data_IF_617337702490
#
_entry.id   IF_617337702490
#
_cell.length_a   1.000
_cell.length_b   1.000
_cell.length_c   1.000
_cell.angle_alpha   90.00
_cell.angle_beta   90.00
_cell.angle_gamma   90.00
#
_symmetry.space_group_name_H-M   'P 1'
#
loop_
_entity.id
_entity.type
_entity.pdbx_description
1 polymer ?
#
# COMPACT_ATOMS: atom_id res chain seq x y z
N UNK A 1 -8.73 5.31 -25.01
CA UNK A 1 -8.42 3.69 -25.17
C UNK A 1 -8.16 3.77 -23.79
N UNK A 2 -8.70 3.13 -22.82
CA UNK A 2 -9.02 2.74 -21.09
C UNK A 2 -7.40 1.95 -21.23
N UNK A 3 -6.78 2.39 -20.11
CA UNK A 3 -5.71 1.81 -19.66
C UNK A 3 -6.28 0.55 -19.18
N UNK A 4 -5.74 -0.80 -20.28
CA UNK A 4 -6.01 -1.95 -19.59
C UNK A 4 -5.05 -2.63 -18.81
N UNK A 5 -3.94 -2.38 -18.15
CA UNK A 5 -3.26 -2.41 -16.92
C UNK A 5 -2.56 -1.07 -16.84
N UNK A 6 -2.26 -1.05 -15.39
CA UNK A 6 -1.99 0.40 -14.55
C UNK A 6 -1.70 0.35 -13.41
N UNK A 7 -0.82 1.11 -12.49
CA UNK A 7 -1.36 1.71 -11.71
C UNK A 7 -2.67 1.52 -10.07
N UNK A 8 -3.31 2.21 -11.81
CA UNK A 8 -4.99 2.18 -11.15
C UNK A 8 -5.97 1.17 -11.53
N UNK A 9 -5.72 0.08 -11.98
CA UNK A 9 -6.68 -1.19 -11.92
C UNK A 9 -6.17 -2.78 -11.48
N UNK A 10 -6.14 -2.70 -10.36
CA UNK A 10 -5.01 -3.67 -10.30
C UNK A 10 -5.82 -5.21 -10.14
N UNK A 11 -5.12 -6.59 -10.60
CA UNK A 11 -5.98 -7.73 -10.35
C UNK A 11 -5.75 -7.89 -9.05
N UNK A 12 -6.48 -8.82 -8.78
CA UNK A 12 -6.07 -9.12 -6.50
C UNK A 12 -5.56 -10.32 -6.57
N UNK A 13 -5.25 -10.97 -7.40
CA UNK A 13 -4.19 -12.62 -7.79
C UNK A 13 -3.95 -12.75 -9.03
N UNK A 14 -2.97 -13.49 -9.13
CA UNK A 14 -2.55 -14.19 -10.17
C UNK A 14 -1.63 -13.45 -11.31
N UNK A 15 -0.51 -12.10 -10.98
CA UNK A 15 0.51 -11.51 -11.54
C UNK A 15 1.51 -12.10 -10.89
N UNK A 16 2.52 -12.00 -11.61
CA UNK A 16 4.25 -12.14 -11.34
C UNK A 16 4.50 -11.10 -9.84
N UNK A 17 4.18 -10.35 -9.94
CA UNK A 17 4.55 -9.65 -8.87
C UNK A 17 3.31 -9.92 -7.55
N UNK A 18 2.45 -10.87 -7.59
CA UNK A 18 1.71 -11.46 -6.59
C UNK A 18 2.16 -12.85 -6.37
N UNK A 19 2.89 -13.60 -7.01
CA UNK A 19 3.64 -14.10 -6.92
C UNK A 19 5.10 -14.21 -5.78
N UNK A 20 5.74 -13.23 -6.49
CA UNK A 20 6.97 -12.68 -5.64
C UNK A 20 6.51 -12.17 -4.47
N UNK A 21 5.55 -11.24 -4.33
CA UNK A 21 5.52 -10.72 -3.41
C UNK A 21 4.78 -11.32 -2.02
N UNK A 22 4.03 -12.71 -2.48
CA UNK A 22 3.67 -14.06 -1.39
C UNK A 22 4.65 -14.71 -1.23
N UNK A 23 5.43 -14.71 -1.89
CA UNK A 23 7.08 -15.84 -1.75
C UNK A 23 8.16 -14.33 -0.28
N UNK A 24 7.80 -13.40 -0.62
CA UNK A 24 8.71 -12.44 0.24
C UNK A 24 7.95 -12.15 1.62
N UNK A 25 6.56 -12.43 1.40
CA UNK A 25 5.79 -12.12 2.70
C UNK A 25 6.20 -13.72 3.92
N UNK A 26 5.51 -14.98 3.17
CA UNK A 26 5.97 -16.14 3.76
C UNK A 26 7.27 -16.19 4.20
N UNK A 27 8.13 -15.95 3.21
CA UNK A 27 9.92 -16.40 3.51
C UNK A 27 9.92 -15.21 5.12
N UNK A 28 9.66 -14.13 4.88
CA UNK A 28 9.50 -13.50 6.04
C UNK A 28 9.07 -13.93 7.33
N UNK A 29 7.71 -13.95 7.50
CA UNK A 29 6.46 -14.33 8.15
C UNK A 29 6.82 -15.91 9.11
N UNK A 30 7.29 -16.61 7.72
CA UNK A 30 8.09 -18.07 8.79
C UNK A 30 9.62 -18.01 9.53
N UNK A 31 10.09 -16.72 8.72
CA UNK A 31 11.05 -16.78 9.94
C UNK A 31 10.96 -16.09 11.43
N UNK A 32 9.43 -15.58 11.82
CA UNK A 32 8.85 -14.79 12.74
C UNK A 32 9.19 -13.38 12.35
N UNK A 33 9.75 -12.87 11.54
CA UNK A 33 9.70 -11.56 11.29
C UNK A 33 8.37 -10.99 10.54
N UNK A 34 7.39 -10.35 11.81
CA UNK A 34 5.99 -9.40 11.64
C UNK A 34 6.43 -8.76 9.89
N UNK A 35 5.49 -8.40 9.30
CA UNK A 35 5.69 -7.87 8.32
C UNK A 35 4.94 -7.28 8.07
N UNK A 36 4.92 -5.78 7.98
CA UNK A 36 3.96 -4.37 7.82
C UNK A 36 4.07 -4.03 6.49
N UNK A 37 2.75 -3.86 5.93
CA UNK A 37 2.32 -3.91 4.54
C UNK A 37 1.81 -2.43 4.13
N UNK A 38 3.03 -1.72 3.98
CA UNK A 38 2.33 -0.21 3.64
C UNK A 38 1.82 0.17 2.59
N UNK A 39 0.32 0.80 2.27
CA UNK A 39 0.33 0.98 1.09
C UNK A 39 0.08 2.45 0.80
N UNK A 40 1.25 3.46 0.43
CA UNK A 40 1.33 4.32 0.49
C UNK A 40 0.57 5.22 0.21
N UNK A 41 0.00 6.71 0.60
CA UNK A 41 -1.04 7.53 0.04
C UNK A 41 -0.37 8.00 -1.86
N UNK A 42 -1.54 8.24 -2.07
CA UNK A 42 -1.41 8.99 -3.35
C UNK A 42 -1.65 10.66 -3.43
N UNK A 43 -1.67 11.11 -4.51
CA UNK A 43 -1.95 12.59 -4.34
C UNK A 43 -2.89 12.69 -4.84
N UNK A 44 -3.88 14.04 -3.70
CA UNK A 44 -5.13 13.97 -3.42
C UNK A 44 -5.87 13.88 -5.10
N UNK A 45 -5.42 14.48 -6.37
CA UNK A 45 -5.76 14.32 -7.32
C UNK A 45 -6.26 13.26 -8.13
N UNK A 46 -5.52 12.12 -7.32
CA UNK A 46 -5.96 10.63 -8.37
C UNK A 46 -7.02 10.41 -8.21
N UNK A 47 -7.55 10.57 -6.67
CA UNK A 47 -8.76 10.09 -6.45
C UNK A 47 -9.89 10.62 -7.41
N UNK A 48 -9.85 11.18 -7.98
CA UNK A 48 -11.10 11.73 -8.99
C UNK A 48 -10.89 11.74 -10.42
N UNK A 49 -10.25 10.82 -10.58
CA UNK A 49 -10.46 9.75 -11.86
C UNK A 49 -10.27 8.63 -11.27
N UNK A 50 -10.49 7.79 -10.18
CA UNK A 50 -10.71 6.61 -9.96
C UNK A 50 -11.95 6.16 -9.70
N UNK A 51 -12.66 5.20 -10.95
CA UNK A 51 -14.35 4.67 -10.78
C UNK A 51 -14.59 4.28 -9.68
N UNK A 52 -15.62 3.74 -9.10
CA UNK A 52 -15.64 2.93 -7.83
C UNK A 52 -15.62 1.22 -8.14
N UNK A 53 -14.78 0.72 -7.47
CA UNK A 53 -14.53 -0.35 -7.41
C UNK A 53 -12.83 -0.67 -8.12
N UNK A 54 -12.68 0.48 -8.92
CA UNK A 54 -11.49 0.55 -9.39
C UNK A 54 -9.99 0.02 -8.91
N UNK A 55 -9.86 0.66 -7.54
CA UNK A 55 -9.23 -0.54 -6.43
C UNK A 55 -8.89 -1.25 -5.79
N UNK A 56 -10.39 -2.04 -5.87
CA UNK A 56 -10.86 -3.28 -4.97
C UNK A 56 -9.30 -4.29 -5.44
N UNK A 57 -8.65 -4.78 -6.60
CA UNK A 57 -7.62 -5.84 -6.29
C UNK A 57 -6.64 -5.29 -5.20
N UNK A 58 -6.16 -3.99 -4.75
CA UNK A 58 -5.51 -3.91 -4.37
C UNK A 58 -5.91 -4.21 -2.55
N UNK A 59 -7.01 -3.60 -2.21
CA UNK A 59 -7.04 -3.55 -1.12
C UNK A 59 -7.20 -5.41 -1.18
N UNK A 60 -8.26 -6.67 -2.21
CA UNK A 60 -8.14 -8.02 -1.28
C UNK A 60 -6.67 -7.93 -1.19
N UNK A 61 -5.80 -7.44 -1.80
CA UNK A 61 -4.47 -7.91 -1.64
C UNK A 61 -4.05 -8.15 -0.37
N UNK A 62 -4.32 -6.62 0.38
CA UNK A 62 -3.82 -6.76 1.25
C UNK A 62 -4.63 -7.63 2.41
N UNK A 63 -5.96 -7.39 2.34
CA UNK A 63 -6.66 -8.65 3.50
C UNK A 63 -6.44 -10.05 3.36
N UNK A 64 -6.15 -10.32 2.31
CA UNK A 64 -5.32 -11.78 1.63
C UNK A 64 -4.17 -12.21 2.24
N UNK A 65 -3.19 -11.31 2.72
CA UNK A 65 -2.16 -11.13 3.08
C UNK A 65 -1.89 -11.34 4.90
N UNK A 66 -2.42 -10.28 5.09
CA UNK A 66 -3.25 -9.96 6.97
C UNK A 66 -3.66 -11.78 6.98
N UNK A 67 -4.87 -11.92 6.06
CA UNK A 67 -5.61 -13.40 6.52
C UNK A 67 -4.68 -14.69 6.76
N UNK A 68 -3.47 -14.52 5.67
CA UNK A 68 -3.09 -15.71 5.24
C UNK A 68 -1.60 -16.01 6.18
N UNK A 69 -1.51 -14.68 6.35
CA UNK A 69 0.35 -14.67 7.12
C UNK A 69 0.53 -14.21 7.68
N UNK A 70 -0.99 -13.54 8.50
CA UNK A 70 -0.65 -12.87 9.63
C UNK A 70 0.52 -11.18 9.52
N UNK A 71 0.83 -10.78 8.21
CA UNK A 71 1.02 -9.02 7.54
C UNK A 71 0.06 -8.26 8.17
N UNK A 72 0.86 -7.37 8.30
CA UNK A 72 -0.08 -6.51 9.34
C UNK A 72 -0.70 -4.90 8.33
N UNK A 73 -1.62 -4.69 7.74
CA UNK A 73 -1.18 -3.87 6.77
C UNK A 73 -1.80 -2.26 7.58
N UNK A 74 -1.12 -1.90 6.42
CA UNK A 74 -1.33 -0.02 6.90
C UNK A 74 -1.62 0.51 5.55
N UNK A 75 -3.04 0.76 5.81
CA UNK A 75 -3.56 1.57 4.03
C UNK A 75 -3.38 3.02 4.50
N UNK A 76 -2.89 3.69 3.85
CA UNK A 76 -2.90 5.03 3.70
C UNK A 76 -3.32 5.01 2.46
N UNK A 77 -3.32 4.60 1.45
CA UNK A 77 -3.93 4.91 0.19
C UNK A 77 -5.17 5.50 -0.01
N UNK A 78 -5.96 5.01 0.58
CA UNK A 78 -6.83 5.95 1.18
C UNK A 78 -7.59 7.65 1.63
N UNK A 79 -6.44 7.43 2.22
CA UNK A 79 -6.08 8.80 3.06
C UNK A 79 -5.78 10.40 2.51
N UNK A 80 -5.78 11.37 2.62
CA UNK A 80 -5.90 12.34 2.04
C UNK A 80 -4.76 12.96 2.72
N UNK A 81 -3.18 13.64 1.76
CA UNK A 81 -2.20 14.20 2.37
C UNK A 81 -2.25 15.56 1.69
N UNK A 82 -1.34 16.28 2.39
CA UNK A 82 -1.15 17.64 1.67
C UNK A 82 -0.91 17.37 0.06
N UNK A 83 -0.92 18.39 -1.17
CA UNK A 83 -0.37 18.27 -2.19
C UNK A 83 1.19 18.67 -2.33
N UNK A 84 1.62 19.04 -1.46
CA UNK A 84 2.78 19.36 -1.37
C UNK A 84 3.49 18.34 -1.00
N UNK A 85 3.33 17.37 0.47
CA UNK A 85 3.96 16.19 0.51
C UNK A 85 4.53 15.40 -0.86
N UNK A 86 3.62 15.80 -2.10
CA UNK A 86 4.25 14.01 -3.33
C UNK A 86 5.03 15.46 -4.12
N UNK A 87 6.03 14.47 -4.87
CA UNK A 87 6.60 14.89 -5.86
C UNK A 87 6.09 14.83 -7.54
N UNK A 88 5.24 13.79 -7.75
CA UNK A 88 4.28 13.35 -8.78
C UNK A 88 2.91 12.76 -8.30
N UNK A 89 2.20 12.61 -9.02
CA UNK A 89 0.75 11.44 -8.85
C UNK A 89 0.95 10.17 -7.21
N UNK A 90 1.80 9.59 -8.01
CA UNK A 90 2.64 8.18 -6.70
C UNK A 90 3.51 8.21 -5.82
N UNK A 91 4.57 9.23 -5.74
CA UNK A 91 5.51 9.28 -4.87
C UNK A 91 5.70 9.98 -4.03
N UNK A 92 5.92 10.67 -2.82
CA UNK A 92 6.14 11.18 -1.87
C UNK A 92 7.55 12.39 -2.48
N UNK A 93 7.38 13.52 -1.64
CA UNK A 93 8.57 14.59 -1.81
C UNK A 93 9.28 14.54 -0.78
N UNK A 94 9.86 15.64 -0.96
CA UNK A 94 10.95 15.77 0.83
C UNK A 94 10.15 15.59 1.59
N UNK A 95 8.85 16.82 2.11
CA UNK A 95 8.12 16.98 2.81
C UNK A 95 7.33 15.74 3.46
N UNK A 96 6.75 14.66 2.49
CA UNK A 96 5.93 14.02 2.64
C UNK A 96 6.72 12.53 3.03
N UNK A 97 8.23 12.32 2.69
CA UNK A 97 8.52 11.48 3.36
C UNK A 97 9.22 12.06 4.92
N UNK A 98 9.99 12.38 5.13
CA UNK A 98 9.46 13.35 6.99
C UNK A 98 8.23 13.10 7.40
N UNK A 99 7.49 13.59 7.11
CA UNK A 99 6.02 12.77 7.32
C UNK A 99 5.64 11.26 7.34
N UNK A 100 5.60 10.82 6.25
CA UNK A 100 5.68 9.32 6.49
C UNK A 100 6.80 8.71 7.76
N UNK A 101 7.90 9.21 8.01
CA UNK A 101 8.77 9.12 8.87
C UNK A 101 8.18 8.99 9.82
N UNK A 102 7.92 10.18 10.40
CA UNK A 102 6.88 10.64 11.64
C UNK A 102 5.76 9.87 12.23
N UNK A 103 4.64 9.36 11.05
CA UNK A 103 3.75 8.45 10.96
C UNK A 103 3.94 7.05 11.24
N UNK A 104 4.99 6.36 10.36
CA UNK A 104 5.29 5.12 10.89
C UNK A 104 5.77 4.86 12.27
N UNK A 105 6.90 5.51 12.42
CA UNK A 105 7.21 5.55 13.66
C UNK A 105 6.07 5.36 14.90
N UNK A 106 5.02 6.00 15.04
CA UNK A 106 4.02 5.92 15.37
C UNK A 106 3.11 4.41 15.78
N UNK A 107 2.70 4.03 14.49
CA UNK A 107 2.06 3.10 14.03
C UNK A 107 3.29 1.59 14.65
N UNK A 108 4.41 2.24 14.53
CA UNK A 108 5.21 0.52 15.30
C UNK A 108 5.22 1.00 16.12
N UNK A 109 5.18 1.96 17.16
CA UNK A 109 4.98 2.11 18.19
C UNK A 109 4.19 1.71 19.06
N UNK A 110 2.65 1.88 18.51
CA UNK A 110 1.51 1.32 19.12
C UNK A 110 1.71 -0.31 18.95
N UNK A 111 2.28 -0.65 17.84
CA UNK A 111 1.88 -2.52 17.57
C UNK A 111 2.97 -2.84 18.69
N UNK A 112 4.02 -2.51 19.00
CA UNK A 112 4.93 -2.87 20.02
C UNK A 112 4.94 -2.84 21.17
N UNK A 113 4.52 -1.33 21.54
CA UNK A 113 4.26 -1.12 23.09
C UNK A 113 3.22 -1.36 23.86
#
# INVERSE_FOLDING_TARGET
KRVKYGVYNPLSNGTLNHFALEYTIEQLTNAGIDVFMVAAPHHPQVYDYLEPGQIDGHNHTLDYFEGKYGAIPINWFWENWEPGMFRDRNHLGDEGREYYCERIAVELNQYYG
#
